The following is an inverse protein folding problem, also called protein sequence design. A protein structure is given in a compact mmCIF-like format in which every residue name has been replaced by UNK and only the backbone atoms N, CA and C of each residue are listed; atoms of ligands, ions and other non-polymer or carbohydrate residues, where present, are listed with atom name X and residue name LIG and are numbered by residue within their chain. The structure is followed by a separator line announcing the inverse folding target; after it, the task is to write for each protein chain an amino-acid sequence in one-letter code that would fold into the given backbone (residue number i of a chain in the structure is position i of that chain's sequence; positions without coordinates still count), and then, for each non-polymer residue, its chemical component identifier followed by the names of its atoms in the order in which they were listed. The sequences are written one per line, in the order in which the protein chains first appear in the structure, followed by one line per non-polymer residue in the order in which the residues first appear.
data_IF_339358114278
#
_entry.id   IF_339358114278
#
_cell.length_a   1.000
_cell.length_b   1.000
_cell.length_c   1.000
_cell.angle_alpha   90.00
_cell.angle_beta   90.00
_cell.angle_gamma   90.00
#
_symmetry.space_group_name_H-M   'P 1'
#
loop_
_entity.id
_entity.type
_entity.pdbx_description
1 polymer ?
#
# COMPACT_ATOMS: atom_id res chain seq x y z
N UNK A 1 -15.62 5.58 9.13
CA UNK A 1 -14.49 6.01 8.38
C UNK A 1 -13.26 5.16 7.61
N UNK A 2 -13.04 5.41 6.50
CA UNK A 2 -12.36 4.03 5.86
C UNK A 2 -10.72 4.65 6.62
N UNK A 3 -10.49 3.11 6.50
CA UNK A 3 -9.01 3.23 7.38
C UNK A 3 -7.61 2.78 6.02
N UNK A 4 -6.81 3.46 5.23
CA UNK A 4 -5.74 3.41 4.39
C UNK A 4 -4.86 3.12 4.60
N UNK A 5 -3.86 2.06 4.72
CA UNK A 5 -2.12 1.73 4.89
C UNK A 5 -1.79 2.31 3.50
N UNK A 6 -0.91 3.49 3.82
CA UNK A 6 0.28 3.79 2.68
C UNK A 6 1.45 2.81 3.12
N UNK A 7 1.51 2.04 2.23
CA UNK A 7 3.33 1.09 2.64
C UNK A 7 4.32 0.88 1.53
N UNK A 8 5.42 1.49 1.64
CA UNK A 8 6.32 1.59 0.70
C UNK A 8 7.38 0.75 1.20
N UNK A 9 7.96 0.61 -0.68
CA UNK A 9 8.89 -0.19 0.23
C UNK A 9 10.36 0.24 0.33
N UNK A 10 11.70 -0.50 -0.51
CA UNK A 10 13.08 -0.35 -0.09
C UNK A 10 13.39 1.08 -0.92
N UNK A 11 14.44 1.84 -0.29
CA UNK A 11 14.96 2.96 -0.83
C UNK A 11 14.14 4.45 -0.50
N UNK A 12 12.79 4.27 -0.73
CA UNK A 12 11.73 5.61 -0.62
C UNK A 12 12.10 5.97 0.33
N UNK A 13 12.59 5.95 1.51
CA UNK A 13 13.50 6.62 2.41
C UNK A 13 14.08 7.80 1.93
N UNK A 14 15.16 7.38 1.22
CA UNK A 14 16.09 8.23 0.87
C UNK A 14 15.83 9.08 -1.01
N UNK A 15 14.02 8.93 -0.93
CA UNK A 15 14.02 10.39 -1.93
C UNK A 15 14.17 11.92 -1.53
N UNK A 16 14.45 12.49 -2.39
CA UNK A 16 15.08 13.51 -2.46
C UNK A 16 16.98 13.57 -2.43
N UNK A 17 17.18 13.04 -2.81
CA UNK A 17 18.49 12.59 -2.77
C UNK A 17 19.10 11.51 -3.43
N UNK A 18 18.03 10.70 -3.72
CA UNK A 18 18.59 9.64 -4.82
C UNK A 18 17.89 10.27 -6.26
N UNK A 19 18.66 9.80 -7.01
CA UNK A 19 18.39 9.69 -8.75
C UNK A 19 17.22 10.71 -9.22
N UNK A 20 17.74 12.17 -8.62
CA UNK A 20 16.25 13.66 -8.65
C UNK A 20 15.57 13.83 -10.35
N UNK A 21 16.53 13.13 -11.24
CA UNK A 21 15.96 12.83 -12.78
C UNK A 21 15.15 11.73 -12.96
N UNK A 22 15.04 10.91 -12.03
CA UNK A 22 14.33 9.81 -12.41
C UNK A 22 12.82 10.06 -11.11
N UNK A 23 12.89 10.26 -9.89
CA UNK A 23 12.44 10.11 -9.01
C UNK A 23 11.99 11.74 -8.40
N UNK A 24 12.73 12.83 -8.63
CA UNK A 24 12.57 14.16 -8.27
C UNK A 24 13.39 14.68 -7.12
N UNK A 25 12.89 15.75 -6.59
CA UNK A 25 13.58 16.38 -5.37
C UNK A 25 12.89 15.78 -4.24
N UNK A 26 11.36 15.81 -4.42
CA UNK A 26 10.56 15.52 -3.31
C UNK A 26 11.03 14.41 -2.51
N UNK A 27 10.42 14.68 -0.95
CA UNK A 27 11.06 13.97 0.03
C UNK A 27 9.47 12.63 0.77
N UNK A 28 10.00 11.34 1.04
CA UNK A 28 8.99 11.07 1.01
C UNK A 28 8.07 11.72 2.51
N UNK A 29 8.94 12.31 3.51
CA UNK A 29 7.62 13.56 4.40
C UNK A 29 7.18 13.88 3.53
N UNK A 30 7.33 14.78 2.45
CA UNK A 30 6.98 15.46 2.04
C UNK A 30 5.63 14.83 1.01
N UNK A 31 5.45 13.92 0.35
CA UNK A 31 4.11 12.99 0.41
C UNK A 31 3.55 12.52 1.35
N UNK A 32 3.88 12.22 2.48
CA UNK A 32 3.46 11.56 3.57
C UNK A 32 2.54 12.85 3.99
N UNK A 33 2.86 14.23 4.16
CA UNK A 33 2.15 15.33 4.50
C UNK A 33 1.09 15.49 3.70
N UNK A 34 1.41 15.42 2.09
CA UNK A 34 0.41 15.62 1.28
C UNK A 34 -0.70 14.67 1.22
N UNK A 35 -0.41 13.32 1.29
CA UNK A 35 -1.77 11.91 1.81
C UNK A 35 -2.11 12.56 2.99
N UNK A 36 -2.02 12.91 4.18
CA UNK A 36 -2.54 12.87 5.31
C UNK A 36 -3.37 14.33 5.37
N UNK A 37 -2.58 15.22 4.19
CA UNK A 37 -3.75 16.11 4.10
C UNK A 37 -4.91 16.04 3.45
N UNK A 38 -4.92 15.25 2.05
CA UNK A 38 -5.96 14.75 1.24
C UNK A 38 -6.79 13.92 1.93
N UNK A 39 -5.42 13.06 3.03
CA UNK A 39 -7.20 11.87 3.86
C UNK A 39 -8.19 12.76 4.97
N UNK A 40 -7.88 13.77 5.37
CA UNK A 40 -8.26 14.73 6.02
C UNK A 40 -9.53 15.47 5.82
N UNK A 41 -9.30 15.44 4.12
CA UNK A 41 -10.39 16.14 3.28
C UNK A 41 -11.70 15.52 2.46
N UNK A 42 -10.43 14.23 2.64
CA UNK A 42 -11.44 13.18 2.12
C UNK A 42 -11.94 12.15 3.19
N UNK A 43 -12.17 12.35 4.70
CA UNK A 43 -12.64 11.99 5.80
C UNK A 43 -12.30 10.77 6.00
N UNK A 44 -11.31 9.68 5.32
CA UNK A 44 -10.49 8.69 6.03
C UNK A 44 -8.93 9.17 6.80
N UNK A 45 -8.73 7.64 7.54
CA UNK A 45 -7.58 7.62 8.12
C UNK A 45 -6.89 7.01 7.20
N UNK A 46 -5.12 7.06 7.84
CA UNK A 46 -3.95 6.90 6.69
C UNK A 46 -3.22 6.76 7.76
N UNK A 47 -2.48 5.29 7.66
CA UNK A 47 -1.03 4.75 8.62
C UNK A 47 -0.32 4.92 7.34
N UNK A 48 1.09 5.42 7.77
CA UNK A 48 2.01 5.83 6.72
C UNK A 48 2.98 4.89 7.34
N UNK A 49 4.03 3.97 6.61
CA UNK A 49 4.64 3.08 6.39
C UNK A 49 5.87 3.29 5.68
N UNK A 50 7.42 3.23 5.75
CA UNK A 50 8.04 2.63 5.05
C UNK A 50 9.50 1.53 5.56
N UNK A 51 9.65 0.18 4.61
CA UNK A 51 10.28 -0.79 5.41
C UNK A 51 11.36 -0.95 3.82
N UNK A 52 12.24 -1.25 4.17
CA UNK A 52 13.30 -1.87 3.34
C UNK A 52 13.46 -3.48 3.63
N UNK A 53 12.81 -3.96 4.10
CA UNK A 53 12.95 -5.40 3.97
C UNK A 53 11.68 -6.12 3.51
N UNK A 54 11.68 -7.01 2.32
CA UNK A 54 10.53 -7.96 2.27
C UNK A 54 9.71 -8.36 3.05
N UNK A 55 10.51 -9.59 3.97
CA UNK A 55 9.64 -9.67 4.98
C UNK A 55 8.78 -9.05 5.78
N UNK A 56 9.57 -7.46 6.80
CA UNK A 56 8.92 -6.45 6.87
C UNK A 56 7.33 -5.96 6.23
N UNK A 57 7.59 -5.89 5.08
CA UNK A 57 6.48 -5.18 3.81
C UNK A 57 5.31 -6.43 4.25
N UNK A 58 5.67 -8.18 4.19
CA UNK A 58 4.80 -8.86 4.28
C UNK A 58 3.68 -9.18 5.27
N UNK A 59 4.85 -8.79 6.68
CA UNK A 59 4.14 -8.53 8.01
C UNK A 59 3.32 -7.08 7.63
N UNK A 60 3.51 -6.49 7.52
CA UNK A 60 2.80 -4.96 7.51
C UNK A 60 1.70 -5.60 7.04
N UNK A 61 1.71 -5.94 5.83
CA UNK A 61 0.57 -6.20 5.24
C UNK A 61 -0.86 -7.77 6.06
N UNK A 62 -0.01 -8.57 6.42
CA UNK A 62 -0.78 -8.98 7.34
C UNK A 62 -1.14 -8.49 8.92
N UNK A 63 -0.63 -7.30 9.20
CA UNK A 63 -0.86 -6.85 10.36
C UNK A 63 -2.18 -6.32 9.87
N UNK A 64 -2.05 -5.58 8.76
CA UNK A 64 -3.17 -4.14 8.59
C UNK A 64 -4.19 -5.13 7.91
N UNK A 65 -4.86 -6.44 8.18
CA UNK A 65 -5.66 -7.25 7.90
C UNK A 65 -6.96 -6.97 9.32
N UNK A 66 -6.61 -6.82 10.59
CA UNK A 66 -6.73 -6.77 11.47
C UNK A 66 -7.98 -5.11 11.71
N UNK A 67 -7.49 -3.99 10.49
CA UNK A 67 -7.73 -2.81 10.48
C UNK A 67 -8.02 -1.64 9.39
N UNK A 68 -6.76 -2.12 8.43
CA UNK A 68 -7.06 -1.76 7.21
C UNK A 68 -8.29 -1.77 6.31
N UNK A 69 -8.98 -1.10 5.79
CA UNK A 69 -10.00 -1.29 4.80
C UNK A 69 -9.37 -1.66 3.45
N UNK A 70 -7.89 -0.66 2.67
CA UNK A 70 -7.44 -0.59 1.57
C UNK A 70 -6.10 -0.66 1.93
N UNK A 71 -5.41 -0.64 0.91
CA UNK A 71 -3.92 -0.42 0.66
C UNK A 71 -3.32 0.04 -0.49
N UNK A 72 -2.99 1.17 -0.32
CA UNK A 72 -1.81 2.18 -1.18
C UNK A 72 -0.48 1.59 -1.12
N UNK A 73 0.26 0.78 -1.93
CA UNK A 73 1.35 0.09 -1.99
C UNK A 73 2.63 0.71 -3.26
N UNK A 74 3.39 0.97 -2.83
CA UNK A 74 4.96 1.42 -3.37
C UNK A 74 5.56 -0.11 -3.22
N UNK A 75 5.42 -1.01 -3.80
CA UNK A 75 6.55 -1.74 -3.17
C UNK A 75 7.79 -1.67 -3.71
N UNK A 76 8.07 -0.28 -4.70
CA UNK A 76 9.93 -0.17 -5.02
C UNK A 76 10.13 -1.09 -6.10
N UNK A 77 11.56 -1.47 -5.69
CA UNK A 77 12.40 -2.33 -6.74
C UNK A 77 11.48 -3.84 -6.42
N UNK A 78 10.64 -4.47 -5.59
CA UNK A 78 10.37 -5.43 -4.79
C UNK A 78 8.83 -5.44 -5.59
N UNK A 79 8.61 -4.65 -6.07
CA UNK A 79 7.31 -4.75 -7.35
C UNK A 79 7.78 -6.04 -8.24
N UNK A 80 9.09 -5.43 -8.81
CA UNK A 80 9.31 -6.22 -9.95
C UNK A 80 10.10 -8.06 -9.54
N UNK A 81 10.43 -8.34 -8.41
CA UNK A 81 11.28 -9.45 -8.11
C UNK A 81 10.36 -10.27 -6.89
N UNK A 82 9.35 -9.82 -6.10
CA UNK A 82 9.16 -10.41 -4.64
C UNK A 82 7.68 -10.84 -5.42
N UNK A 83 8.06 -12.50 -5.73
CA UNK A 83 6.57 -13.32 -5.61
C UNK A 83 6.20 -13.30 -4.16
N UNK A 84 6.42 -13.48 -2.77
CA UNK A 84 6.24 -13.56 -1.33
C UNK A 84 5.45 -12.10 -1.07
N UNK A 85 5.88 -11.13 -1.36
CA UNK A 85 4.86 -9.84 -1.49
C UNK A 85 3.79 -10.41 -2.41
N UNK A 86 3.90 -10.62 -3.34
CA UNK A 86 2.16 -10.69 -4.09
C UNK A 86 1.43 -11.62 -3.61
N UNK A 87 1.74 -12.70 -3.18
CA UNK A 87 1.17 -13.37 -2.21
C UNK A 87 0.60 -13.17 -1.30
N UNK A 88 0.96 -12.48 -0.37
CA UNK A 88 0.71 -11.64 0.70
C UNK A 88 -0.59 -10.41 0.55
N UNK A 89 -0.38 -9.86 -0.53
CA UNK A 89 -1.35 -9.27 -1.04
C UNK A 89 -2.66 -10.47 -0.97
N UNK A 90 -2.54 -10.98 -2.25
CA UNK A 90 -3.64 -11.85 -2.68
C UNK A 90 -4.10 -12.77 -1.30
N UNK A 91 -3.26 -13.20 -0.55
CA UNK A 91 -3.53 -14.09 0.99
C UNK A 91 -4.55 -12.82 2.23
N UNK A 92 -4.02 -11.69 1.89
CA UNK A 92 -4.55 -10.77 3.07
C UNK A 92 -6.01 -10.67 2.65
N UNK A 93 -6.35 -10.43 1.11
CA UNK A 93 -7.72 -10.20 0.56
C UNK A 93 -8.02 -8.84 0.56
N UNK A 94 -6.85 -7.89 0.97
CA UNK A 94 -7.24 -6.07 1.07
C UNK A 94 -6.96 -5.64 -0.37
N UNK A 95 -8.53 -4.70 -0.77
CA UNK A 95 -8.24 -4.21 -1.64
C UNK A 95 -6.73 -3.50 -1.90
N UNK A 96 -5.46 -3.66 -2.81
CA UNK A 96 -4.10 -2.87 -3.20
C UNK A 96 -4.45 -2.20 -4.13
N UNK A 97 -4.14 -0.78 -4.07
CA UNK A 97 -3.80 -0.03 -5.52
C UNK A 97 -2.36 0.32 -5.15
N UNK A 98 -1.43 -0.11 -6.44
CA UNK A 98 -0.16 -0.17 -6.42
C UNK A 98 0.07 0.98 -7.05
N UNK A 99 0.96 2.01 -6.48
CA UNK A 99 1.79 3.17 -7.08
C UNK A 99 2.77 3.38 -7.31
N UNK A 100 3.46 4.54 -8.69
CA UNK A 100 5.13 4.01 -8.43
C UNK A 100 5.26 6.03 -8.91
N UNK A 101 6.00 6.72 -8.09
CA UNK A 101 6.46 7.86 -8.50
C UNK A 101 7.02 7.73 -10.34
N UNK A 102 7.70 7.10 -10.92
CA UNK A 102 7.96 7.19 -12.23
C UNK A 102 7.45 6.17 -13.15
N UNK A 103 6.88 6.48 -14.23
CA UNK A 103 6.91 5.43 -15.60
C UNK A 103 7.83 4.51 -15.44
N UNK A 104 6.81 3.01 -15.20
CA UNK A 104 7.54 1.80 -15.08
C UNK A 104 7.99 1.52 -16.54
N UNK A 105 7.73 1.77 -17.59
CA UNK A 105 6.87 1.75 -18.65
C UNK A 105 8.19 1.93 -19.35
N UNK A 106 8.42 3.30 -19.18
CA UNK A 106 9.82 3.99 -19.74
C UNK A 106 10.95 4.11 -19.04
N UNK A 107 11.07 3.17 -18.18
CA UNK A 107 12.47 2.75 -17.72
C UNK A 107 13.03 1.30 -18.25
N UNK A 108 14.01 0.85 -17.59
CA UNK A 108 14.70 -0.40 -18.02
C UNK A 108 13.23 -1.46 -18.04
N UNK A 109 13.91 -2.30 -19.10
CA UNK A 109 13.09 -3.59 -19.36
C UNK A 109 12.28 -4.23 -17.92
N UNK A 110 13.53 -4.95 -17.24
CA UNK A 110 13.08 -5.70 -16.07
C UNK A 110 11.94 -4.61 -15.11
N UNK A 111 11.98 -3.48 -15.14
CA UNK A 111 10.86 -2.67 -14.19
C UNK A 111 9.62 -2.64 -14.91
N UNK A 112 9.37 -3.11 -16.42
CA UNK A 112 8.00 -3.01 -16.79
C UNK A 112 6.81 -3.91 -16.40
N UNK A 113 7.60 -5.11 -16.11
CA UNK A 113 6.36 -6.29 -15.37
C UNK A 113 6.42 -6.09 -13.87
N UNK A 114 5.54 -6.20 -12.92
CA UNK A 114 5.49 -6.00 -11.71
C UNK A 114 4.07 -7.47 -11.26
N UNK A 115 5.03 -8.16 -10.57
CA UNK A 115 4.44 -9.11 -10.03
C UNK A 115 3.36 -8.56 -8.92
N UNK A 116 3.10 -7.59 -8.11
CA UNK A 116 2.23 -7.31 -7.27
C UNK A 116 1.48 -6.33 -8.19
N UNK A 117 1.66 -6.18 -9.11
CA UNK A 117 0.38 -5.41 -9.50
C UNK A 117 -0.55 -6.22 -10.62
N UNK A 118 -0.25 -7.15 -10.34
CA UNK A 118 -0.93 -8.42 -11.36
C UNK A 118 -2.33 -8.93 -9.92
N UNK A 119 -2.13 -8.48 -8.93
CA UNK A 119 -3.06 -8.91 -8.06
C UNK A 119 -3.93 -7.69 -7.33
N UNK A 120 -3.41 -6.57 -7.66
CA UNK A 120 -3.74 -5.09 -7.09
C UNK A 120 -5.16 -5.15 -7.97
N UNK A 121 -5.95 -3.81 -7.23
CA UNK A 121 -7.04 -3.35 -7.69
C UNK A 121 -6.82 -2.48 -9.01
N UNK A 122 -6.06 -2.01 -9.13
CA UNK A 122 -5.09 -1.33 -10.29
C UNK A 122 -3.68 -0.48 -10.24
N UNK A 123 -3.16 -0.06 -11.04
CA UNK A 123 -1.50 0.43 -11.16
C UNK A 123 -1.64 1.77 -11.33
N UNK A 124 -1.01 2.79 -10.82
CA UNK A 124 -0.73 3.94 -10.83
C UNK A 124 0.21 4.64 -11.09
N UNK A 125 1.30 4.72 -12.47
CA UNK A 125 2.56 4.79 -12.60
C UNK A 125 3.09 6.42 -13.01
N UNK A 126 3.91 6.95 -12.51
CA UNK A 126 4.56 8.08 -13.69
C UNK A 126 4.00 9.31 -13.18
N UNK A 127 3.48 10.01 -12.26
CA UNK A 127 3.44 10.97 -11.75
C UNK A 127 3.41 11.55 -10.81
N UNK A 128 4.67 10.92 -10.36
CA UNK A 128 5.68 11.70 -9.13
C UNK A 128 4.67 11.63 -8.10
N UNK A 129 4.56 12.62 -7.12
CA UNK A 129 3.87 12.52 -5.84
C UNK A 129 2.49 12.19 -6.22
N UNK A 130 2.17 13.16 -6.64
CA UNK A 130 0.87 12.69 -7.08
C UNK A 130 0.25 11.38 -7.58
N UNK A 131 0.97 10.54 -8.24
CA UNK A 131 0.80 8.90 -7.88
C UNK A 131 0.14 8.63 -6.41
N UNK A 132 0.57 9.14 -5.65
CA UNK A 132 0.03 8.59 -3.93
C UNK A 132 -1.07 9.38 -3.88
N UNK A 133 -1.40 10.20 -4.28
CA UNK A 133 -2.76 11.35 -4.02
C UNK A 133 -3.56 10.44 -4.74
N UNK A 134 -3.76 9.90 -6.60
CA UNK A 134 -4.52 9.29 -6.86
C UNK A 134 -4.58 8.03 -6.15
N UNK A 135 -3.62 7.36 -5.95
CA UNK A 135 -3.34 5.95 -5.38
C UNK A 135 -4.97 5.65 -4.29
N UNK A 136 -4.75 6.96 -3.46
CA UNK A 136 -5.48 7.00 -2.37
C UNK A 136 -7.52 7.37 -2.73
N UNK A 137 -7.04 8.21 -3.54
CA UNK A 137 -8.34 8.59 -4.58
C UNK A 137 -9.34 7.03 -4.86
N UNK A 138 -7.90 6.48 -5.49
CA UNK A 138 -8.67 5.45 -6.11
C UNK A 138 -9.20 4.35 -4.99
N UNK A 139 -8.21 4.16 -4.03
CA UNK A 139 -8.63 3.00 -2.95
C UNK A 139 -10.17 3.61 -2.63
N UNK A 140 -10.09 5.07 -2.26
CA UNK A 140 -11.67 4.81 -1.32
C UNK A 140 -12.83 5.15 -2.41
N UNK A 141 -12.43 5.38 -3.65
CA UNK A 141 -13.49 4.81 -4.92
C UNK A 141 -13.79 3.33 -4.87
N UNK A 142 -13.24 2.57 -5.01
CA UNK A 142 -13.17 1.02 -4.53
C UNK A 142 -13.74 0.78 -3.79
N UNK A 143 -13.13 1.48 -2.36
CA UNK A 143 -13.76 1.03 -1.15
C UNK A 143 -15.60 1.26 -1.14
N UNK A 144 -15.95 2.64 -2.21
CA UNK A 144 -17.37 2.66 -1.89
C UNK A 144 -18.00 1.64 -3.19
N UNK A 145 -17.76 1.41 -3.79
CA UNK A 145 -18.22 0.11 -4.80
C UNK A 145 -18.33 -1.28 -4.10
N UNK A 146 -17.39 -1.26 -3.41
CA UNK A 146 -17.48 -2.31 -2.90
C UNK A 146 -16.97 -2.46 -1.07
N UNK A 147 -17.88 -2.02 -0.94
CA UNK A 147 -18.11 -2.11 0.89
C UNK A 147 -16.96 -2.98 1.90
N UNK A 148 -15.94 -2.43 2.62
CA UNK A 148 -15.54 -4.23 3.57
C UNK A 148 -16.75 -4.67 4.20
N UNK A 149 -16.59 -6.30 4.16
CA UNK A 149 -17.42 -7.11 4.74
C UNK A 149 -17.13 -6.99 6.01
N UNK A 150 -18.66 -6.48 6.82
CA UNK A 150 -18.73 -6.34 8.51
C UNK A 150 -17.32 -7.09 9.42
N UNK A 151 -16.59 -6.38 10.07
CA UNK A 151 -15.17 -7.08 10.90
C UNK A 151 -16.17 -8.12 11.80
N UNK A 152 -16.42 -8.91 11.87
CA UNK A 152 -17.19 -10.39 12.83
C UNK A 152 -16.60 -10.00 13.95
N UNK A 153 -17.09 -9.16 15.00
CA UNK A 153 -16.16 -8.90 16.23
C UNK A 153 -15.67 -10.61 16.45
N UNK A 154 -14.04 -11.21 16.58
CA UNK A 154 -13.89 -12.36 17.06
C UNK A 154 -13.82 -12.44 18.04
N UNK A 155 -15.15 -13.26 18.17
CA UNK A 155 -16.07 -13.72 19.96
C UNK A 155 -14.80 -14.93 19.92
N UNK A 156 -13.31 -14.86 21.23
CA UNK A 156 -12.92 -15.65 21.45
C UNK A 156 -13.76 -16.35 22.43
N UNK A 157 -14.36 -17.63 22.00
CA UNK A 157 -14.54 -18.39 22.52
C UNK A 157 -14.26 -19.08 23.68
N UNK A 158 -13.76 -18.36 24.28
CA UNK A 158 -13.65 -19.62 26.18
C UNK A 158 -14.09 -20.75 26.35
N UNK A 159 -13.04 -21.35 25.98
CA UNK A 159 -14.11 -23.36 26.09
C UNK A 159 -13.87 -23.22 27.58
N UNK A 160 -15.08 -22.88 28.05
CA UNK A 160 -14.88 -23.36 29.79
C UNK A 160 -14.85 -24.58 29.83
N UNK A 161 -13.83 -25.16 30.92
CA UNK A 161 -13.47 -26.64 30.79
C UNK A 161 -14.97 -26.83 32.25
N UNK A 162 -15.33 -27.18 31.94
CA UNK A 162 -16.10 -28.33 33.20
C UNK A 162 -15.57 -29.33 33.46
N UNK A 163 -14.94 -29.28 35.01
CA UNK A 163 -14.41 -30.19 35.63
C UNK A 163 -15.70 -30.84 36.08
N UNK A 164 -15.62 -32.21 35.94
CA UNK A 164 -16.03 -33.08 36.55
C UNK A 164 -15.01 -34.42 37.09
#
# INVERSE_FOLDING_TARGET
MAQVLVLNGPNLNLLGTREPGVYGTTTLAAIEKAVRNLARRLRCEVRFLQCNGEGELVEALHDAMGWADAVVLNPAAYGHTSVALRDAISGTRLPVVEVHLSNIHAREPFRRHSFTAEVAVGLISGFGADSYLLGLQAALAYLAQHPPRSREAGGVRRRRSESQ
#
